data_IF_664703718909
#
_entry.id   IF_664703718909
#
_cell.length_a   1.000
_cell.length_b   1.000
_cell.length_c   1.000
_cell.angle_alpha   90.00
_cell.angle_beta   90.00
_cell.angle_gamma   90.00
#
_symmetry.space_group_name_H-M   'P 1'
#
loop_
_entity.id
_entity.type
_entity.pdbx_description
1 polymer ?
#
# COMPACT_ATOMS: atom_id res chain seq x y z
N UNK A 1 7.38 -28.53 6.27
CA UNK A 1 8.53 -28.29 5.08
C UNK A 1 8.41 -29.30 4.26
N UNK A 2 8.44 -30.22 4.85
CA UNK A 2 8.52 -31.90 3.72
C UNK A 2 7.31 -31.91 2.64
N UNK A 3 6.43 -31.46 2.51
CA UNK A 3 5.28 -31.07 1.58
C UNK A 3 5.88 -30.01 -0.16
N UNK A 4 6.82 -29.64 0.78
CA UNK A 4 7.53 -28.48 -0.36
C UNK A 4 9.16 -28.53 -0.64
N UNK A 5 9.35 -28.39 -1.80
CA UNK A 5 10.17 -28.74 -2.66
C UNK A 5 11.03 -27.15 -2.85
N UNK A 6 12.09 -26.63 -2.15
CA UNK A 6 12.51 -25.08 -2.42
C UNK A 6 13.13 -25.10 -3.85
N UNK A 7 12.76 -24.11 -4.32
CA UNK A 7 13.31 -23.91 -5.79
C UNK A 7 14.35 -22.62 -5.82
N UNK A 8 14.55 -21.92 -5.06
CA UNK A 8 15.20 -20.76 -4.14
C UNK A 8 14.91 -19.91 -3.64
N UNK A 9 15.54 -18.65 -3.12
CA UNK A 9 15.14 -17.42 -2.59
C UNK A 9 14.82 -16.88 -3.41
N UNK A 10 13.63 -15.79 -3.02
CA UNK A 10 13.52 -14.68 -4.18
C UNK A 10 13.16 -13.31 -3.51
N UNK A 11 13.35 -13.40 -1.90
CA UNK A 11 12.79 -12.06 -1.11
C UNK A 11 13.62 -12.27 0.32
N UNK A 12 14.33 -11.30 0.91
CA UNK A 12 14.41 -10.87 2.04
C UNK A 12 14.18 -9.56 3.01
N UNK A 13 13.14 -9.44 3.92
CA UNK A 13 12.89 -8.32 4.66
C UNK A 13 12.91 -8.21 5.94
N UNK A 14 12.16 -6.64 6.68
CA UNK A 14 12.07 -7.08 7.94
C UNK A 14 11.37 -8.53 8.44
N UNK A 15 10.44 -8.38 7.66
CA UNK A 15 9.46 -10.16 8.50
C UNK A 15 9.95 -11.34 8.10
N UNK A 16 11.28 -11.51 7.45
CA UNK A 16 11.63 -12.68 7.20
C UNK A 16 12.18 -12.86 5.52
N UNK A 17 12.35 -13.94 5.27
CA UNK A 17 13.08 -14.73 4.10
C UNK A 17 12.01 -15.52 3.07
N UNK A 18 11.49 -15.03 1.91
CA UNK A 18 11.04 -15.53 1.03
C UNK A 18 11.51 -16.71 0.15
N UNK A 19 10.81 -17.74 0.09
CA UNK A 19 11.50 -19.07 -0.42
C UNK A 19 10.47 -18.95 -2.31
N UNK A 20 10.74 -19.14 -3.40
CA UNK A 20 10.05 -19.83 -4.66
C UNK A 20 9.87 -21.39 -3.89
N UNK A 21 8.88 -22.19 -4.04
CA UNK A 21 8.83 -23.52 -3.69
C UNK A 21 7.77 -23.99 -4.85
N UNK A 22 7.81 -25.61 -4.71
CA UNK A 22 6.46 -25.92 -5.35
C UNK A 22 6.39 -27.42 -4.59
N UNK A 23 4.01 -27.23 -4.34
CA UNK A 23 4.43 -27.81 -3.38
C UNK A 23 4.16 -29.43 -4.31
N UNK A 24 4.93 -30.58 -3.65
CA UNK A 24 5.08 -31.78 -4.15
C UNK A 24 3.88 -32.80 -4.50
N UNK A 25 3.05 -32.78 -4.11
CA UNK A 25 1.59 -33.51 -4.49
C UNK A 25 0.83 -32.85 -5.60
N UNK A 26 0.51 -31.52 -5.29
CA UNK A 26 -0.20 -30.88 -6.38
C UNK A 26 0.91 -30.06 -7.38
N UNK A 27 1.95 -30.21 -7.84
CA UNK A 27 2.69 -29.27 -8.51
C UNK A 27 2.53 -27.76 -8.69
N UNK A 28 2.47 -26.89 -7.42
CA UNK A 28 1.88 -26.22 -7.95
C UNK A 28 2.78 -24.89 -7.09
N UNK A 29 3.16 -23.85 -7.92
CA UNK A 29 4.18 -22.85 -7.58
C UNK A 29 3.87 -22.17 -6.24
N UNK A 30 4.59 -21.90 -4.75
CA UNK A 30 4.13 -21.15 -4.17
C UNK A 30 5.20 -20.31 -3.88
N UNK A 31 5.09 -19.18 -2.84
CA UNK A 31 6.14 -18.60 -2.13
C UNK A 31 5.64 -18.79 -0.76
N UNK A 32 6.69 -19.15 0.15
CA UNK A 32 7.24 -19.62 1.30
C UNK A 32 7.75 -18.05 2.66
N UNK A 33 7.04 -17.87 3.35
CA UNK A 33 7.70 -16.91 3.84
C UNK A 33 7.93 -17.24 5.33
N UNK A 34 9.61 -17.46 5.50
CA UNK A 34 9.55 -17.75 6.86
C UNK A 34 10.03 -17.15 8.02
N UNK A 35 9.39 -17.07 8.96
CA UNK A 35 9.18 -15.97 9.91
C UNK A 35 9.92 -16.59 11.47
N UNK A 36 10.88 -15.91 11.43
CA UNK A 36 11.61 -16.32 12.61
C UNK A 36 11.01 -16.01 13.87
N UNK A 37 11.14 -16.08 15.20
CA UNK A 37 11.24 -16.39 16.35
C UNK A 37 12.09 -15.74 17.24
N UNK A 38 12.30 -14.31 17.51
CA UNK A 38 12.98 -13.60 18.59
C UNK A 38 13.64 -14.47 19.53
N UNK A 39 12.48 -15.10 20.43
CA UNK A 39 12.97 -15.91 21.38
C UNK A 39 11.90 -16.48 21.76
N UNK A 40 12.24 -18.13 21.90
CA UNK A 40 10.93 -19.20 22.44
C UNK A 40 10.08 -18.85 22.98
N UNK A 41 10.32 -18.05 24.35
CA UNK A 41 9.13 -17.23 25.52
C UNK A 41 8.43 -16.27 25.04
N UNK A 42 8.72 -15.68 23.72
CA UNK A 42 8.05 -14.56 23.45
C UNK A 42 6.81 -15.30 22.54
N UNK A 43 6.83 -16.22 22.07
CA UNK A 43 5.61 -16.89 21.08
C UNK A 43 5.77 -16.05 20.01
N UNK A 44 5.06 -16.39 18.78
CA UNK A 44 4.64 -15.82 17.53
C UNK A 44 4.90 -14.37 17.59
N UNK A 45 5.66 -13.58 17.07
CA UNK A 45 5.76 -12.22 16.55
C UNK A 45 4.52 -11.55 16.22
N UNK A 46 4.20 -10.57 17.25
CA UNK A 46 2.67 -9.83 17.36
C UNK A 46 2.50 -9.57 15.71
N UNK A 47 3.34 -9.23 14.63
CA UNK A 47 3.47 -8.76 13.33
C UNK A 47 2.76 -9.54 12.36
N UNK A 48 3.29 -11.07 12.72
CA UNK A 48 3.29 -12.38 12.05
C UNK A 48 1.84 -12.37 12.33
N UNK A 49 1.22 -12.75 13.96
CA UNK A 49 -0.55 -12.98 14.47
C UNK A 49 -0.96 -12.17 13.86
N UNK A 50 -1.22 -10.60 13.49
CA UNK A 50 -1.68 -10.05 12.78
C UNK A 50 -1.79 -9.88 10.76
N UNK A 51 -0.97 -10.58 10.99
CA UNK A 51 -0.95 -11.24 9.22
C UNK A 51 -1.96 -12.10 8.89
N UNK A 52 -1.29 -12.67 9.68
CA UNK A 52 -2.33 -14.63 9.84
C UNK A 52 -3.65 -14.31 9.99
N UNK A 53 -4.25 -13.33 11.29
CA UNK A 53 -5.69 -12.61 11.43
C UNK A 53 -6.32 -12.25 10.51
N UNK A 54 -5.69 -10.75 9.77
CA UNK A 54 -6.47 -10.05 8.87
C UNK A 54 -6.65 -10.97 8.04
N UNK A 55 -5.20 -11.81 6.85
CA UNK A 55 -5.73 -13.15 6.33
C UNK A 55 -6.85 -14.16 5.92
N UNK A 56 -7.05 -14.18 7.53
CA UNK A 56 -7.83 -15.56 7.78
C UNK A 56 -9.92 -14.78 8.40
N UNK A 57 -9.30 -13.97 8.45
CA UNK A 57 -10.54 -13.24 8.82
C UNK A 57 -11.44 -12.62 7.46
N UNK A 58 -10.59 -12.65 6.42
CA UNK A 58 -11.48 -11.96 5.21
C UNK A 58 -11.57 -12.88 3.95
N UNK A 59 -12.56 -13.05 3.40
CA UNK A 59 -12.75 -13.91 2.17
C UNK A 59 -12.13 -13.61 1.05
N UNK A 60 -11.98 -14.97 0.38
CA UNK A 60 -10.98 -14.74 -1.21
C UNK A 60 -10.98 -13.77 -2.07
N UNK A 61 -10.32 -12.33 -2.23
CA UNK A 61 -10.60 -11.50 -2.93
C UNK A 61 -9.24 -11.46 -4.01
N UNK A 62 -9.60 -11.38 -5.14
CA UNK A 62 -8.38 -11.22 -6.39
C UNK A 62 -7.63 -10.22 -6.52
N UNK A 63 -7.96 -9.19 -5.88
CA UNK A 63 -7.19 -8.24 -5.54
C UNK A 63 -6.07 -8.42 -4.11
N UNK A 64 -6.41 -9.36 -3.63
CA UNK A 64 -5.59 -9.54 -2.17
C UNK A 64 -5.05 -10.72 -2.22
N UNK A 65 -3.57 -10.52 -1.35
CA UNK A 65 -3.01 -12.30 -1.18
C UNK A 65 -3.61 -13.02 -0.56
N UNK A 66 -3.53 -14.66 -1.03
CA UNK A 66 -4.40 -15.45 -0.19
C UNK A 66 -3.41 -16.27 0.45
N UNK A 67 -3.46 -16.24 1.97
CA UNK A 67 -2.59 -17.19 2.86
C UNK A 67 -3.37 -18.62 2.44
N UNK A 68 -2.53 -19.30 1.70
CA UNK A 68 -3.35 -20.85 1.44
C UNK A 68 -2.51 -21.40 2.76
N UNK A 69 -1.91 -21.47 3.84
CA UNK A 69 -1.56 -22.57 4.93
C UNK A 69 -0.26 -21.32 5.37
N UNK A 70 -0.02 -21.98 6.77
CA UNK A 70 0.58 -21.80 7.73
C UNK A 70 0.87 -22.86 8.53
N UNK A 71 2.26 -23.20 8.77
CA UNK A 71 2.78 -24.10 9.73
C UNK A 71 4.02 -23.71 10.55
N UNK A 72 4.64 -24.50 11.88
CA UNK A 72 5.29 -24.21 11.92
C UNK A 72 6.52 -24.98 11.87
N UNK A 73 7.58 -24.30 11.88
CA UNK A 73 9.22 -25.03 11.60
C UNK A 73 10.17 -24.37 11.83
N UNK A 74 11.00 -25.13 12.42
CA UNK A 74 12.14 -25.42 13.58
C UNK A 74 11.89 -23.89 14.61
N UNK A 75 12.50 -23.08 14.94
CA UNK A 75 11.84 -22.00 15.78
C UNK A 75 11.09 -20.91 15.49
N UNK A 76 10.56 -21.07 14.32
CA UNK A 76 9.87 -19.68 13.62
C UNK A 76 8.35 -20.72 12.78
N UNK A 77 7.94 -19.62 12.17
CA UNK A 77 6.57 -20.39 11.33
C UNK A 77 6.84 -20.02 9.95
N UNK A 78 6.21 -20.92 8.41
CA UNK A 78 6.06 -20.35 7.86
C UNK A 78 4.57 -20.44 7.26
N UNK A 79 4.71 -19.73 6.68
CA UNK A 79 3.12 -18.72 5.57
C UNK A 79 3.60 -19.47 4.39
N UNK A 80 2.31 -19.88 3.83
CA UNK A 80 2.52 -20.32 2.60
C UNK A 80 1.51 -19.48 1.71
N UNK A 81 2.29 -18.64 0.60
CA UNK A 81 1.32 -17.79 -0.70
C UNK A 81 1.14 -18.24 -1.58
N UNK A 82 0.47 -17.81 -2.59
CA UNK A 82 0.36 -17.76 -4.13
C UNK A 82 1.53 -17.41 -4.52
N UNK A 83 2.12 -17.97 -5.62
CA UNK A 83 4.18 -17.30 -6.09
C UNK A 83 3.30 -16.44 -6.75
N UNK A 84 3.77 -14.77 -6.74
CA UNK A 84 4.06 -13.68 -7.52
C UNK A 84 5.26 -13.34 -8.34
N UNK A 85 4.92 -12.88 -9.49
CA UNK A 85 6.16 -13.14 -10.63
C UNK A 85 6.98 -11.57 -9.83
N UNK A 86 6.37 -10.15 -9.71
CA UNK A 86 7.25 -9.02 -9.63
C UNK A 86 6.35 -8.24 -8.70
N UNK A 87 6.82 -7.16 -7.84
CA UNK A 87 6.11 -6.13 -7.35
C UNK A 87 5.85 -4.54 -8.32
N UNK A 88 4.73 -3.90 -7.93
CA UNK A 88 4.34 -2.84 -8.69
C UNK A 88 5.62 -1.85 -8.28
N UNK A 89 6.90 -1.91 -7.18
CA UNK A 89 8.01 -0.94 -7.90
C UNK A 89 9.01 -1.21 -8.92
N UNK A 90 9.34 -3.13 -8.91
CA UNK A 90 9.84 -3.38 -9.96
C UNK A 90 9.45 -2.69 -11.42
N UNK A 91 8.10 -2.78 -11.70
CA UNK A 91 7.30 -2.19 -12.81
C UNK A 91 7.73 -0.77 -13.35
N UNK A 92 7.38 0.09 -11.80
CA UNK A 92 8.15 1.48 -11.85
C UNK A 92 9.19 1.96 -12.61
N UNK A 93 10.51 1.50 -12.10
CA UNK A 93 11.48 1.73 -11.98
C UNK A 93 12.15 0.74 -13.44
N UNK A 94 10.98 0.01 -14.46
CA UNK A 94 11.32 -0.30 -15.89
C UNK A 94 11.43 0.66 -16.60
N UNK A 95 12.15 1.51 -16.16
CA UNK A 95 12.50 3.16 -17.38
C UNK A 95 12.74 2.50 -18.79
N UNK A 96 13.26 1.20 -18.82
CA UNK A 96 12.91 0.80 -20.38
C UNK A 96 11.76 0.57 -21.15
N UNK A 97 10.57 0.44 -20.33
CA UNK A 97 9.25 0.02 -20.30
C UNK A 97 8.29 1.06 -19.41
N UNK A 98 8.32 2.14 -20.32
CA UNK A 98 7.67 3.13 -18.88
C UNK A 98 5.88 2.33 -19.35
N UNK A 99 5.09 3.02 -18.19
CA UNK A 99 4.11 2.52 -18.17
C UNK A 99 3.14 3.17 -19.16
N UNK A 100 1.64 2.40 -19.84
CA UNK A 100 0.82 3.31 -20.74
C UNK A 100 0.14 3.67 -19.84
N UNK A 101 -0.51 4.77 -20.06
CA UNK A 101 -1.81 5.74 -19.59
C UNK A 101 -3.02 4.44 -19.20
N UNK A 102 -3.06 3.32 -20.04
CA UNK A 102 -3.88 2.29 -20.12
C UNK A 102 -3.51 1.29 -19.09
N UNK A 103 -2.76 1.34 -19.11
CA UNK A 103 -1.84 0.15 -17.90
C UNK A 103 -1.77 0.71 -16.28
N UNK A 104 -1.38 2.28 -16.20
CA UNK A 104 -1.63 2.99 -15.10
C UNK A 104 -3.07 2.94 -14.64
N UNK A 105 -4.05 2.99 -15.05
CA UNK A 105 -5.82 3.07 -15.06
C UNK A 105 -5.62 1.21 -14.74
N UNK A 106 -5.29 0.22 -15.40
CA UNK A 106 -5.43 -1.02 -14.88
C UNK A 106 -5.22 -1.44 -13.57
N UNK A 107 -3.48 -0.50 -13.21
CA UNK A 107 -3.10 -1.21 -12.13
C UNK A 107 -4.03 -0.18 -10.95
N UNK A 108 -4.36 0.81 -11.13
CA UNK A 108 -5.32 2.15 -10.12
C UNK A 108 -6.20 1.01 -9.50
N UNK A 109 -7.51 0.47 -11.13
CA UNK A 109 -8.33 -0.06 -10.59
C UNK A 109 -8.25 -1.37 -9.81
N UNK A 110 -7.02 -1.98 -10.04
CA UNK A 110 -7.12 -3.69 -9.51
C UNK A 110 -6.76 -2.71 -7.64
N UNK A 111 -6.03 -2.08 -7.57
CA UNK A 111 -5.44 -1.38 -6.59
C UNK A 111 -6.70 -1.17 -5.49
N UNK A 112 -7.15 -0.26 -5.99
CA UNK A 112 -8.30 0.53 -5.29
C UNK A 112 -9.69 -0.50 -4.51
N UNK A 113 -10.23 -1.76 -5.89
CA UNK A 113 -10.76 -2.89 -5.82
C UNK A 113 -10.12 -3.49 -4.52
N UNK A 114 -8.90 -4.01 -4.32
CA UNK A 114 -8.05 -4.88 -2.77
C UNK A 114 -8.47 -3.83 -1.86
N UNK A 115 -8.18 -2.39 -1.50
CA UNK A 115 -8.22 -1.10 -1.07
C UNK A 115 -9.82 -0.99 -0.23
N UNK A 116 -10.63 -1.56 -1.58
CA UNK A 116 -11.95 -0.95 -1.38
C UNK A 116 -12.44 -2.34 -0.09
N UNK A 117 -11.92 -3.20 -0.77
CA UNK A 117 -12.19 -4.43 -0.07
C UNK A 117 -11.74 -5.12 1.49
N UNK A 118 -10.64 -4.41 1.56
CA UNK A 118 -9.76 -4.32 3.03
C UNK A 118 -10.76 -3.71 3.58
N UNK A 119 -11.42 -2.13 3.25
CA UNK A 119 -11.35 -1.52 4.28
C UNK A 119 -13.68 -1.77 4.69
N UNK A 120 -13.78 -2.30 3.21
CA UNK A 120 -15.35 -3.26 3.71
C UNK A 120 -15.40 -4.06 4.20
N UNK A 121 -14.25 -4.96 5.05
CA UNK A 121 -13.98 -5.61 5.83
C UNK A 121 -13.30 -5.12 7.68
N UNK A 122 -13.72 -3.76 7.23
CA UNK A 122 -12.57 -2.86 8.28
C UNK A 122 -11.17 -3.43 8.84
N UNK A 123 -10.79 -3.59 7.74
CA UNK A 123 -9.13 -3.46 7.71
C UNK A 123 -8.30 -2.39 6.99
N UNK A 124 -7.71 -1.51 8.24
CA UNK A 124 -6.49 -0.56 7.47
C UNK A 124 -4.99 -1.17 6.92
N UNK A 125 -4.63 -1.13 6.04
CA UNK A 125 -3.80 -1.67 5.61
C UNK A 125 -2.31 -0.92 6.41
N UNK A 126 -2.27 0.29 6.53
CA UNK A 126 -1.15 1.23 6.32
C UNK A 126 0.30 0.59 6.31
N UNK A 127 0.15 0.26 5.36
CA UNK A 127 1.79 0.07 4.79
C UNK A 127 1.68 -0.14 3.25
N UNK A 128 0.68 0.73 2.79
CA UNK A 128 0.38 0.28 1.29
C UNK A 128 1.48 1.04 0.13
N UNK A 129 2.34 0.86 -0.47
CA UNK A 129 3.40 1.33 -0.88
C UNK A 129 3.60 0.30 -2.28
N UNK A 130 4.20 0.88 -3.31
CA UNK A 130 4.55 -0.75 -4.61
C UNK A 130 5.14 -1.26 -4.44
N UNK A 131 5.93 -1.68 -3.46
CA UNK A 131 6.56 -3.17 -3.46
C UNK A 131 5.88 -4.01 -2.48
N UNK A 132 4.58 -3.28 -1.66
CA UNK A 132 3.89 -4.08 -1.05
C UNK A 132 2.72 -4.83 -1.91
N UNK A 133 2.87 -4.13 -3.31
CA UNK A 133 1.74 -4.46 -4.41
C UNK A 133 2.17 -5.42 -5.55
N UNK A 134 2.07 -6.54 -5.41
CA UNK A 134 2.33 -7.99 -6.00
C UNK A 134 1.82 -8.35 -7.24
N UNK A 135 2.32 -8.49 -8.26
CA UNK A 135 2.15 -9.03 -9.52
C UNK A 135 1.93 -10.37 -9.82
N UNK A 136 0.97 -10.86 -10.03
CA UNK A 136 0.90 -12.58 -10.51
C UNK A 136 0.96 -12.99 -11.47
N UNK A 137 1.24 -14.23 -12.15
CA UNK A 137 1.74 -14.96 -13.37
C UNK A 137 0.19 -14.72 -14.09
N UNK A 138 -0.63 -14.11 -13.71
CA UNK A 138 -1.81 -13.78 -14.61
C UNK A 138 -1.74 -11.92 -15.06
N UNK A 139 -1.17 -11.48 -14.53
CA UNK A 139 -1.14 -9.92 -14.49
C UNK A 139 -1.95 -9.32 -13.39
N UNK A 140 -2.59 -9.87 -12.50
CA UNK A 140 -3.44 -8.80 -12.14
C UNK A 140 -2.42 -8.73 -10.30
N UNK A 141 -2.75 -7.18 -10.04
CA UNK A 141 -2.42 -6.46 -8.98
C UNK A 141 -3.13 -7.31 -7.34
N UNK A 142 -2.07 -7.36 -6.64
CA UNK A 142 -2.97 -8.57 -5.68
C UNK A 142 -1.69 -7.00 -4.23
N UNK A 143 -2.57 -6.96 -3.22
CA UNK A 143 -2.39 -6.03 -1.89
C UNK A 143 -1.55 -7.34 -1.10
N UNK A 144 -0.34 -7.26 -0.92
CA UNK A 144 -0.03 -8.10 0.12
C UNK A 144 1.48 -7.31 1.32
N UNK A 145 1.46 -8.06 2.65
CA UNK A 145 2.32 -7.94 3.55
C UNK A 145 1.32 -6.89 4.28
N UNK A 146 0.78 -7.82 5.17
CA UNK A 146 -0.58 -7.49 6.13
C UNK A 146 0.55 -7.20 7.92
N UNK A 147 1.30 -7.29 7.61
CA UNK A 147 2.66 -6.45 8.99
C UNK A 147 2.16 -6.08 9.95
N UNK A 148 1.56 -4.77 9.64
CA UNK A 148 1.25 -3.06 9.95
C UNK A 148 -0.48 -3.20 9.89
N UNK A 149 -1.40 -4.20 9.41
CA UNK A 149 -2.58 -4.38 9.38
C UNK A 149 -3.21 -3.77 10.61
N UNK A 150 -4.64 -3.56 10.73
CA UNK A 150 -5.11 -3.23 12.02
C UNK A 150 -6.52 -3.49 11.42
N UNK A 151 -7.51 -3.85 12.43
CA UNK A 151 -9.22 -3.48 12.21
C UNK A 151 -9.38 -2.05 12.97
N UNK A 152 -9.95 -1.23 12.43
CA UNK A 152 -10.73 -0.31 12.94
C UNK A 152 -12.37 -0.62 12.88
N UNK A 153 -12.62 0.46 13.81
CA UNK A 153 -13.65 0.71 14.48
C UNK A 153 -14.55 2.07 13.66
N UNK A 154 -15.77 1.90 13.47
CA UNK A 154 -16.44 3.14 13.19
C UNK A 154 -16.52 3.99 14.37
N UNK A 155 -16.52 3.96 15.10
CA UNK A 155 -16.62 4.31 16.57
C UNK A 155 -15.48 5.13 16.76
N UNK A 156 -14.30 5.54 16.88
CA UNK A 156 -13.20 5.92 16.72
C UNK A 156 -12.19 6.28 18.05
N UNK A 157 -12.71 5.14 18.95
CA UNK A 157 -12.37 5.06 20.41
C UNK A 157 -10.89 4.58 20.36
N UNK A 158 -10.30 3.91 19.52
CA UNK A 158 -9.06 3.36 19.20
C UNK A 158 -7.62 4.24 18.94
N UNK A 159 -6.46 4.28 19.66
CA UNK A 159 -5.56 4.30 19.46
C UNK A 159 -4.66 3.86 19.11
N UNK A 160 -3.94 4.27 17.85
CA UNK A 160 -3.14 3.58 16.75
C UNK A 160 -1.52 3.87 16.85
N UNK A 161 -0.68 3.06 16.89
CA UNK A 161 0.88 4.01 16.29
C UNK A 161 0.75 5.26 15.57
N UNK A 162 1.34 5.83 15.79
CA UNK A 162 1.32 6.81 14.45
C UNK A 162 2.85 6.66 13.26
N UNK A 163 3.74 5.72 14.02
CA UNK A 163 4.96 5.44 13.13
C UNK A 163 4.31 4.07 12.47
N UNK A 164 3.91 4.43 11.88
CA UNK A 164 3.17 3.08 10.39
C UNK A 164 3.60 3.86 9.10
N UNK A 165 3.48 2.89 8.15
CA UNK A 165 3.42 3.27 7.27
C UNK A 165 5.12 3.42 6.67
N UNK A 166 5.47 3.03 5.34
CA UNK A 166 6.93 3.75 4.93
C UNK A 166 6.81 5.43 4.27
N UNK A 167 7.41 5.93 5.07
CA UNK A 167 7.88 7.57 5.20
C UNK A 167 7.30 7.94 3.63
N UNK A 168 7.56 8.20 2.48
CA UNK A 168 6.93 8.36 1.19
C UNK A 168 5.68 8.50 0.90
N UNK A 169 5.29 7.29 1.58
CA UNK A 169 3.76 6.82 1.21
C UNK A 169 2.63 7.48 2.90
N UNK A 170 3.33 8.48 4.01
CA UNK A 170 2.85 8.26 5.11
C UNK A 170 2.06 9.62 5.00
N UNK A 171 0.69 9.56 5.47
CA UNK A 171 -0.56 10.74 5.58
C UNK A 171 0.30 11.60 6.35
N UNK A 172 0.22 13.50 6.12
CA UNK A 172 0.08 14.40 7.06
C UNK A 172 0.03 13.73 8.38
N UNK A 173 -1.17 13.83 8.79
CA UNK A 173 -1.98 13.11 10.25
C UNK A 173 -0.95 12.58 10.89
N UNK A 174 -0.49 11.57 10.27
CA UNK A 174 0.65 10.45 11.13
C UNK A 174 2.28 11.21 11.18
N UNK A 175 2.04 11.79 10.33
CA UNK A 175 3.23 12.70 10.77
C UNK A 175 3.81 13.92 11.37
N UNK A 176 2.19 14.56 11.56
CA UNK A 176 2.32 15.57 12.77
C UNK A 176 2.09 14.50 14.18
N UNK A 177 2.04 12.94 13.78
CA UNK A 177 2.05 11.89 15.29
C UNK A 177 0.40 11.86 15.87
N UNK A 178 -0.79 12.00 15.13
CA UNK A 178 -1.77 11.22 14.85
C UNK A 178 -1.85 10.01 15.69
N UNK A 179 -2.61 9.91 16.70
CA UNK A 179 -2.92 8.30 17.07
C UNK A 179 -4.25 8.10 16.83
N UNK A 180 -5.07 9.12 16.93
CA UNK A 180 -6.25 8.55 16.40
C UNK A 180 -6.56 9.10 14.66
N UNK A 181 -6.62 7.99 14.08
CA UNK A 181 -6.76 8.19 12.59
C UNK A 181 -8.05 6.90 11.86
N UNK A 182 -8.07 7.09 10.64
CA UNK A 182 -9.13 6.17 10.21
C UNK A 182 -8.43 5.33 8.45
N UNK A 183 -9.17 5.25 8.26
CA UNK A 183 -9.04 4.39 6.59
C UNK A 183 -8.35 5.47 5.73
N UNK A 184 -8.59 6.84 5.92
CA UNK A 184 -7.71 7.35 5.11
C UNK A 184 -6.31 7.66 4.66
N UNK A 185 -5.60 6.98 5.99
CA UNK A 185 -4.41 7.29 5.63
C UNK A 185 -3.71 5.87 4.69
N UNK A 186 -4.45 4.84 4.55
CA UNK A 186 -4.71 4.62 3.34
C UNK A 186 -4.54 4.49 2.10
N UNK A 187 -5.72 5.97 1.53
CA UNK A 187 -6.21 6.52 0.78
C UNK A 187 -5.10 7.51 0.36
N UNK A 188 -4.61 8.01 1.12
CA UNK A 188 -3.29 8.75 0.87
C UNK A 188 -2.04 8.42 0.61
N UNK A 189 -1.73 7.17 0.64
CA UNK A 189 -1.15 6.17 0.16
C UNK A 189 -1.36 5.82 -1.33
N UNK A 190 -2.63 5.80 -1.76
CA UNK A 190 -3.24 5.05 -2.93
C UNK A 190 -2.91 6.86 -3.69
N UNK A 191 -3.09 7.81 -3.08
CA UNK A 191 -2.66 9.10 -4.05
C UNK A 191 -0.74 9.07 -4.08
N UNK A 192 -0.51 8.46 -3.36
CA UNK A 192 1.37 8.71 -3.61
C UNK A 192 1.33 7.74 -4.52
N UNK A 193 0.59 6.90 -4.76
CA UNK A 193 1.37 5.51 -5.56
C UNK A 193 0.65 5.97 -6.97
N UNK A 194 -0.46 6.76 -6.97
CA UNK A 194 -0.98 6.86 -7.78
C UNK A 194 -0.33 7.71 -8.75
N UNK A 195 0.43 9.29 -8.02
CA UNK A 195 1.48 10.09 -8.44
C UNK A 195 2.85 9.72 -9.08
N UNK A 196 3.29 8.23 -8.36
CA UNK A 196 4.58 8.02 -8.33
C UNK A 196 4.23 7.00 -9.85
N UNK A 197 3.15 6.56 -10.58
CA UNK A 197 2.67 5.79 -11.29
C UNK A 197 2.55 6.43 -12.53
N UNK A 198 2.21 7.97 -12.78
CA UNK A 198 2.02 8.73 -13.82
C UNK A 198 3.58 9.54 -13.89
N UNK A 199 4.26 9.76 -12.50
CA UNK A 199 5.43 10.50 -12.91
C UNK A 199 6.96 9.77 -12.83
N UNK A 200 6.44 8.60 -12.71
CA UNK A 200 7.93 6.95 -12.84
C UNK A 200 8.79 7.48 -11.50
N UNK A 201 8.50 8.34 -10.49
CA UNK A 201 9.13 9.01 -9.22
C UNK A 201 8.33 9.05 -8.39
N UNK A 202 8.88 9.10 -7.20
CA UNK A 202 8.00 9.21 -5.49
C UNK A 202 7.71 10.56 -5.73
N UNK A 203 6.43 10.81 -5.38
CA UNK A 203 6.05 12.28 -5.13
C UNK A 203 6.69 13.48 -4.01
N UNK A 204 6.48 12.24 -3.04
CA UNK A 204 7.24 13.15 -1.60
C UNK A 204 8.38 12.17 -1.02
N UNK A 205 9.58 12.22 -1.28
CA UNK A 205 10.57 11.67 -1.07
C UNK A 205 11.43 12.20 0.14
N UNK A 206 10.76 12.70 1.10
CA UNK A 206 11.18 12.80 2.09
C UNK A 206 12.62 11.95 2.61
N UNK A 207 13.60 12.34 3.59
CA UNK A 207 14.71 11.19 4.30
C UNK A 207 14.31 10.94 5.32
N UNK A 208 13.76 12.38 5.90
CA UNK A 208 13.39 11.77 7.58
C UNK A 208 11.77 12.51 7.96
N UNK A 209 11.25 12.64 9.03
CA UNK A 209 9.42 12.82 8.94
C UNK A 209 9.63 14.54 8.72
N UNK A 210 10.16 15.26 8.96
CA UNK A 210 10.32 16.64 9.13
C UNK A 210 10.32 16.72 7.37
N UNK A 211 11.79 16.61 6.93
CA UNK A 211 11.83 16.73 5.59
C UNK A 211 10.37 16.18 4.81
N UNK A 212 10.03 15.15 4.79
CA UNK A 212 8.74 14.28 4.47
C UNK A 212 7.47 15.38 4.16
N UNK A 213 7.08 15.92 5.35
CA UNK A 213 6.45 17.08 5.86
C UNK A 213 6.97 18.37 4.86
N UNK A 214 7.83 18.73 4.86
CA UNK A 214 8.37 19.51 3.91
C UNK A 214 8.39 19.81 2.59
N UNK A 215 7.86 18.01 1.96
CA UNK A 215 7.93 17.74 0.73
C UNK A 215 6.74 17.50 0.47
N UNK A 216 5.41 17.49 1.04
CA UNK A 216 4.61 17.49 1.43
C UNK A 216 3.64 18.62 1.27
N UNK A 217 4.19 19.60 1.75
CA UNK A 217 4.01 21.23 2.40
C UNK A 217 4.11 22.04 1.02
N UNK A 218 5.20 21.33 0.58
CA UNK A 218 5.87 22.24 -1.38
C UNK A 218 4.97 22.25 -2.15
N UNK A 219 4.10 21.15 -2.56
CA UNK A 219 3.47 20.76 -3.13
C UNK A 219 2.26 21.18 -2.74
N UNK A 220 1.74 20.59 -1.94
CA UNK A 220 0.30 21.12 -1.66
C UNK A 220 -0.34 22.14 -1.10
N UNK A 221 0.88 23.20 -0.50
CA UNK A 221 1.00 24.48 0.25
C UNK A 221 0.85 23.92 1.82
N UNK A 222 1.40 24.96 2.66
CA UNK A 222 1.27 25.09 3.71
C UNK A 222 -0.73 25.25 4.29
N UNK A 223 -0.91 23.97 5.40
CA UNK A 223 -2.51 23.90 5.24
C UNK A 223 -2.73 25.32 6.38
N UNK A 224 -3.91 25.69 6.80
CA UNK A 224 -4.13 26.82 7.37
C UNK A 224 -5.53 25.99 8.26
N UNK A 225 -6.13 26.61 9.34
CA UNK A 225 -7.09 26.06 10.04
C UNK A 225 -8.50 26.07 9.32
N UNK A 226 -8.77 26.34 8.24
CA UNK A 226 -10.04 27.15 7.24
C UNK A 226 -9.48 25.67 6.28
N UNK A 227 -8.53 25.18 5.63
CA UNK A 227 -8.08 24.28 4.57
C UNK A 227 -8.13 22.89 5.52
N UNK A 228 -7.64 22.81 6.92
CA UNK A 228 -7.33 21.73 7.78
C UNK A 228 -7.88 21.89 9.16
N UNK A 229 -9.29 22.28 9.42
CA UNK A 229 -9.89 22.47 11.12
C UNK A 229 -8.92 21.68 12.20
N UNK A 230 -8.98 20.80 11.67
CA UNK A 230 -8.78 19.42 13.15
C UNK A 230 -6.82 19.61 13.08
N UNK A 231 -6.03 20.48 12.58
CA UNK A 231 -4.71 20.27 12.35
C UNK A 231 -4.33 21.20 13.61
N UNK A 232 -4.70 21.74 14.37
CA UNK A 232 -4.45 22.76 15.62
C UNK A 232 -4.50 21.31 16.43
N UNK A 233 -5.42 20.07 16.77
CA UNK A 233 -5.43 18.85 17.38
C UNK A 233 -4.41 17.88 17.54
N UNK A 234 -3.68 18.26 16.45
CA UNK A 234 -2.85 16.87 15.95
C UNK A 234 -1.44 17.51 17.26
N UNK A 235 -0.71 16.05 17.94
CA UNK A 235 0.21 16.36 19.05
C UNK A 235 0.95 17.00 18.71
N UNK A 236 1.71 17.04 17.36
CA UNK A 236 3.16 17.88 16.83
C UNK A 236 2.86 18.63 15.93
N UNK A 237 1.73 19.34 15.92
CA UNK A 237 1.80 21.01 15.03
C UNK A 237 2.15 21.97 15.61
N UNK A 238 1.55 22.55 17.00
CA UNK A 238 2.29 23.31 17.69
C UNK A 238 4.07 23.17 18.19
N UNK A 239 4.85 21.93 18.22
CA UNK A 239 5.84 21.93 17.80
C UNK A 239 7.04 22.06 17.03
N UNK A 240 6.26 22.42 15.47
CA UNK A 240 7.12 22.01 14.39
C UNK A 240 6.29 23.85 13.51
N UNK A 241 7.10 24.42 13.07
CA UNK A 241 6.61 25.54 12.54
C UNK A 241 7.64 25.47 11.15
N UNK A 242 6.51 25.78 9.86
CA UNK A 242 7.46 25.77 8.86
C UNK A 242 7.10 26.95 8.11
N UNK A 243 7.67 27.70 6.93
CA UNK A 243 7.52 28.66 6.17
C UNK A 243 6.11 28.44 5.59
N UNK A 244 5.32 29.20 5.08
CA UNK A 244 4.43 29.15 4.33
C UNK A 244 4.48 29.19 3.20
N UNK A 245 4.05 28.11 2.02
CA UNK A 245 4.05 27.64 1.08
C UNK A 245 2.68 27.74 0.12
N UNK A 246 2.78 28.41 -0.86
CA UNK A 246 1.34 28.54 -1.68
C UNK A 246 1.41 26.97 -2.53
N UNK A 247 0.17 25.89 -2.81
CA UNK A 247 0.31 25.41 -3.31
C UNK A 247 1.08 25.36 -4.58
N UNK A 248 1.35 24.38 -5.17
CA UNK A 248 1.46 24.42 -6.40
C UNK A 248 0.54 23.46 -7.46
N UNK A 249 0.13 23.87 -8.33
CA UNK A 249 -0.69 22.76 -9.64
C UNK A 249 -0.21 21.42 -9.58
N UNK A 250 -1.08 20.33 -9.27
CA UNK A 250 -0.85 19.05 -9.56
C UNK A 250 -0.07 18.96 -10.89
N UNK A 251 -0.75 19.61 -11.76
CA UNK A 251 -0.35 19.34 -13.11
C UNK A 251 1.11 20.07 -13.30
N UNK A 252 1.88 20.65 -12.68
CA UNK A 252 3.06 21.04 -13.04
C UNK A 252 4.35 20.04 -12.08
N UNK A 253 3.48 18.89 -11.45
CA UNK A 253 4.36 18.05 -10.78
C UNK A 253 3.75 16.79 -11.29
N UNK A 254 3.15 16.51 -12.18
CA UNK A 254 2.64 15.40 -12.50
C UNK A 254 2.22 16.13 -14.42
N UNK A 255 3.21 16.34 -14.96
CA UNK A 255 3.04 16.48 -16.69
C UNK A 255 3.01 15.59 -17.77
N UNK A 256 1.95 15.97 -18.66
CA UNK A 256 1.51 15.20 -19.56
C UNK A 256 0.25 14.27 -19.15
N UNK A 257 -0.39 14.85 -18.02
CA UNK A 257 -1.19 13.25 -17.36
C UNK A 257 -2.59 14.02 -17.73
N UNK A 258 -4.07 13.44 -18.24
CA UNK A 258 -4.91 13.69 -18.53
C UNK A 258 -5.48 14.67 -16.75
N UNK A 259 -6.71 15.81 -17.55
CA UNK A 259 -7.06 16.48 -16.32
C UNK A 259 -7.38 15.54 -15.58
N UNK A 260 -8.37 14.32 -15.82
CA UNK A 260 -9.50 13.08 -15.14
C UNK A 260 -8.68 12.86 -13.92
N UNK A 261 -7.10 12.48 -14.27
CA UNK A 261 -6.08 11.48 -13.73
C UNK A 261 -5.83 12.60 -12.36
N UNK A 262 -5.88 13.91 -12.83
CA UNK A 262 -5.24 15.05 -12.11
C UNK A 262 -6.26 15.25 -11.14
N UNK A 263 -7.83 15.14 -11.60
CA UNK A 263 -8.90 15.48 -11.01
C UNK A 263 -8.55 14.46 -9.43
N UNK A 264 -8.82 13.03 -10.10
CA UNK A 264 -8.47 11.82 -9.12
C UNK A 264 -7.74 12.07 -7.78
N UNK A 265 -6.65 12.10 -8.46
CA UNK A 265 -4.94 12.61 -7.62
C UNK A 265 -5.06 13.97 -6.70
N UNK A 266 -6.00 14.90 -7.22
CA UNK A 266 -6.49 15.66 -5.61
C UNK A 266 -7.54 15.04 -4.94
N UNK A 267 -8.50 14.41 -4.97
CA UNK A 267 -9.36 13.77 -4.59
C UNK A 267 -8.59 12.64 -3.24
N UNK A 268 -7.53 12.64 -3.73
CA UNK A 268 -6.70 11.61 -2.57
C UNK A 268 -5.75 12.48 -1.93
N UNK A 269 -5.45 13.34 -2.65
CA UNK A 269 -4.19 13.86 -2.10
C UNK A 269 -4.88 15.27 -0.85
N UNK A 270 -5.49 15.29 0.01
CA UNK A 270 -6.04 16.14 0.51
C UNK A 270 -5.54 16.02 1.72
N UNK A 271 -6.03 17.51 2.89
CA UNK A 271 -5.13 17.67 4.46
C UNK A 271 -6.27 16.24 5.42
N UNK A 272 -7.67 17.10 4.90
CA UNK A 272 -8.51 16.37 5.96
C UNK A 272 -8.80 14.94 5.45
N UNK A 273 -8.45 13.88 6.03
CA UNK A 273 -8.59 12.43 5.50
C UNK A 273 -9.60 11.96 5.41
N UNK A 274 -10.83 12.53 6.34
CA UNK A 274 -12.37 12.09 6.13
C UNK A 274 -13.00 12.77 4.45
N UNK A 275 -12.03 13.99 3.88
CA UNK A 275 -12.59 14.43 2.60
C UNK A 275 -12.03 13.87 1.36
N UNK A 276 -11.11 13.01 2.20
CA UNK A 276 -10.62 12.08 0.96
C UNK A 276 -11.26 10.81 0.44
N UNK A 277 -11.57 10.49 -1.49
CA UNK A 277 -12.13 9.84 -1.94
C UNK A 277 -12.03 8.54 -1.31
N UNK A 278 -13.38 7.89 -1.08
CA UNK A 278 -12.90 6.41 -0.88
C UNK A 278 -12.72 5.29 -1.85
N UNK A 279 -12.25 4.66 -1.63
CA UNK A 279 -11.62 3.57 -2.88
C UNK A 279 -13.04 2.63 -3.47
N UNK A 280 -14.35 2.79 -2.78
CA UNK A 280 -15.46 2.41 -3.18
C UNK A 280 -16.10 3.60 -4.27
N UNK A 281 -15.68 4.07 -3.36
CA UNK A 281 -16.31 5.45 -4.67
C UNK A 281 -15.58 5.98 -6.35
N UNK A 282 -14.66 5.79 -5.91
CA UNK A 282 -13.61 5.68 -7.46
C UNK A 282 -13.95 4.86 -8.20
N UNK A 283 -14.02 3.40 -7.58
CA UNK A 283 -13.97 2.02 -8.32
C UNK A 283 -15.51 2.19 -8.75
N UNK A 284 -16.35 2.44 -8.26
CA UNK A 284 -17.71 2.40 -8.86
C UNK A 284 -18.06 3.67 -10.24
N UNK A 285 -17.24 4.70 -10.04
CA UNK A 285 -17.73 5.18 -11.10
C UNK A 285 -16.88 4.94 -12.21
N UNK A 286 -17.72 5.26 -13.40
CA UNK A 286 -17.50 5.22 -14.91
C UNK A 286 -15.86 5.64 -15.28
N UNK A 287 -14.88 5.37 -14.80
CA UNK A 287 -13.67 5.23 -15.59
C UNK A 287 -13.86 4.55 -16.51
N UNK A 288 -14.95 4.71 -17.95
CA UNK A 288 -15.03 3.98 -18.64
C UNK A 288 -13.63 3.75 -19.56
N UNK A 289 -13.11 2.49 -19.38
CA UNK A 289 -12.10 2.29 -20.45
C UNK A 289 -12.50 2.59 -21.66
N UNK A 290 -11.70 3.33 -22.78
CA UNK A 290 -11.77 3.55 -23.96
C UNK A 290 -11.84 1.68 -24.57
N UNK A 291 -12.71 1.59 -25.49
CA UNK A 291 -12.42 0.01 -26.06
C UNK A 291 -11.17 -0.37 -26.44
N UNK A 292 -11.39 -1.82 -26.05
CA UNK A 292 -10.01 -3.00 -25.75
C UNK A 292 -8.63 -2.02 -25.37
N UNK A 293 -8.47 -2.58 -24.10
CA UNK A 293 -7.16 -3.30 -23.82
C UNK A 293 -7.73 -4.34 -23.21
N UNK A 294 -8.14 -5.64 -23.95
CA UNK A 294 -7.09 -6.70 -23.76
C UNK A 294 -5.87 -7.20 -23.64
N UNK A 295 -5.36 -7.66 -22.00
CA UNK A 295 -4.17 -8.14 -21.87
C UNK A 295 -3.69 -8.65 -22.76
N UNK A 296 -3.10 -8.01 -23.37
CA UNK A 296 -1.70 -8.05 -24.05
C UNK A 296 -0.65 -8.39 -22.98
N UNK A 297 -0.44 -10.04 -22.85
CA UNK A 297 0.34 -10.53 -22.03
C UNK A 297 1.43 -10.09 -21.86
N UNK A 298 2.09 -9.45 -20.54
CA UNK A 298 3.19 -9.06 -20.38
C UNK A 298 3.87 -10.34 -20.22
N UNK A 299 4.63 -11.03 -21.28
CA UNK A 299 5.36 -12.28 -21.01
C UNK A 299 7.02 -11.20 -20.69
N UNK A 300 7.00 -11.67 -19.19
CA UNK A 300 8.30 -12.01 -18.39
C UNK A 300 9.27 -12.57 -18.87
N UNK A 301 10.23 -12.10 -19.80
CA UNK A 301 11.58 -13.54 -19.93
C UNK A 301 12.10 -13.51 -19.67
#
# INVERSE_FOLDING_TARGET
>A
MEQYSILGRIGEGAHGIVFKAKHIETGETVALKKVALRKLEEGIPNQALREIKALQEIEDNQHVVKLKDFFPHGTGFVLVFDFMLSDLSEVIRNYQRPLTPAQVKCYMMMLLKGVAFLHHNNIMHRDLKPANLLISPSGHLKVADFGLARLFSNQGERLYSHQVATRWYRAPELLYGARKYDEGVDLWAVGCIFGELLNSSPLFPGENDIEQLCCVLRVLGTPTQDSWPEIVELPDYNKITFKENPAIPLEEIVPDTSSQAIDLLYKFLVYPSKQRCSARQVGNRKWSPGPEVMFSRVRVQ
#
